data_IF_522216674816
#
_entry.id   IF_522216674816
#
_cell.length_a   1.000
_cell.length_b   1.000
_cell.length_c   1.000
_cell.angle_alpha   90.00
_cell.angle_beta   90.00
_cell.angle_gamma   90.00
#
_symmetry.space_group_name_H-M   'P 1'
#
loop_
_entity.id
_entity.type
_entity.pdbx_description
1 polymer ?
#
# COMPACT_ATOMS: atom_id res chain seq x y z
N UNK A 1 -2.96 27.49 -23.29
CA UNK A 1 -1.96 26.78 -23.84
C UNK A 1 -1.85 25.36 -22.75
N UNK A 2 -1.85 24.05 -22.76
CA UNK A 2 -1.97 23.02 -22.15
C UNK A 2 -0.46 23.04 -21.49
N UNK A 3 -0.13 22.82 -20.28
CA UNK A 3 0.91 23.07 -19.41
C UNK A 3 1.84 21.84 -19.78
N UNK A 4 1.11 21.07 -20.23
CA UNK A 4 2.03 19.20 -20.24
C UNK A 4 2.44 19.61 -21.69
N UNK A 5 2.30 20.67 -22.79
CA UNK A 5 2.87 20.31 -23.72
C UNK A 5 3.84 21.51 -24.16
N UNK A 6 3.84 22.39 -22.92
CA UNK A 6 5.20 23.76 -22.90
C UNK A 6 6.16 22.87 -22.36
N UNK A 7 6.28 21.92 -21.78
CA UNK A 7 7.67 21.66 -21.22
C UNK A 7 7.96 19.96 -21.98
N UNK A 8 8.94 20.30 -22.60
CA UNK A 8 9.41 19.33 -23.74
C UNK A 8 10.47 17.71 -22.50
N UNK A 9 10.82 17.47 -22.01
CA UNK A 9 10.86 16.55 -20.70
C UNK A 9 9.70 15.96 -19.95
N UNK A 10 8.50 16.63 -20.02
CA UNK A 10 7.28 15.73 -19.53
C UNK A 10 7.20 14.31 -20.51
N UNK A 11 7.61 13.33 -19.99
CA UNK A 11 7.42 12.18 -20.92
C UNK A 11 6.38 11.51 -21.29
N UNK A 12 5.26 12.07 -20.84
CA UNK A 12 3.70 11.86 -20.53
C UNK A 12 2.95 12.61 -20.73
N UNK A 13 2.35 13.11 -22.08
CA UNK A 13 1.67 14.04 -22.41
C UNK A 13 0.16 13.66 -22.39
N UNK A 14 -0.27 12.73 -22.80
CA UNK A 14 -1.55 12.05 -22.45
C UNK A 14 -1.59 11.23 -21.69
N UNK A 15 -2.59 11.63 -20.86
CA UNK A 15 -2.68 10.10 -19.67
C UNK A 15 -4.32 10.20 -19.95
N UNK A 16 -4.01 8.52 -20.57
CA UNK A 16 -5.81 7.50 -20.19
C UNK A 16 -5.39 7.13 -18.88
N UNK A 17 -6.66 7.49 -18.39
CA UNK A 17 -6.72 7.17 -16.82
C UNK A 17 -7.27 5.43 -16.81
N UNK A 18 -7.99 4.99 -17.84
CA UNK A 18 -8.48 4.25 -17.66
C UNK A 18 -7.75 2.60 -17.85
N UNK A 19 -7.11 2.87 -18.72
CA UNK A 19 -5.83 2.18 -19.29
C UNK A 19 -4.71 2.04 -17.77
N UNK A 20 -4.83 3.16 -17.18
CA UNK A 20 -3.44 3.31 -15.82
C UNK A 20 -4.23 2.34 -14.94
N UNK A 21 -5.72 2.37 -14.77
CA UNK A 21 -6.12 1.82 -14.24
C UNK A 21 -6.46 0.58 -13.82
N UNK A 22 -6.87 -0.06 -15.03
CA UNK A 22 -6.05 -1.32 -15.39
C UNK A 22 -5.51 -1.96 -15.22
N UNK A 23 -3.64 -1.23 -16.02
CA UNK A 23 -2.74 -1.38 -15.62
C UNK A 23 -2.00 -1.63 -13.87
N UNK A 24 -3.14 -1.07 -13.22
CA UNK A 24 -2.99 -1.00 -11.61
C UNK A 24 -1.81 0.36 -11.37
N UNK A 25 -1.67 0.57 -12.00
CA UNK A 25 -0.84 2.53 -11.81
C UNK A 25 -1.59 3.10 -11.27
N UNK A 26 -2.96 2.76 -11.15
CA UNK A 26 -3.69 4.14 -9.85
C UNK A 26 -3.49 3.64 -8.43
N UNK A 27 -3.46 4.50 -7.71
CA UNK A 27 -3.86 4.14 -6.12
C UNK A 27 -5.27 3.45 -6.19
N UNK A 28 -5.68 2.61 -5.13
CA UNK A 28 -7.22 1.98 -4.84
C UNK A 28 -7.51 3.28 -4.43
N UNK A 29 -9.27 3.18 -4.51
CA UNK A 29 -9.78 4.03 -4.23
C UNK A 29 -9.85 3.62 -2.62
N UNK A 30 -10.27 5.06 -1.59
CA UNK A 30 -11.16 4.56 -0.37
C UNK A 30 -12.26 3.61 -0.32
N UNK A 31 -13.39 3.37 -1.40
CA UNK A 31 -14.03 2.63 -1.50
C UNK A 31 -13.46 1.09 -1.63
N UNK A 32 -13.00 1.10 -2.68
CA UNK A 32 -12.51 0.17 -3.20
C UNK A 32 -10.90 -1.00 -2.27
N UNK A 33 -10.07 0.20 -1.22
CA UNK A 33 -9.63 -0.78 -0.27
C UNK A 33 -10.15 -0.84 0.81
N UNK A 34 -11.68 -0.43 0.79
CA UNK A 34 -12.69 -1.10 2.01
C UNK A 34 -13.06 -2.31 1.84
N UNK A 35 -13.50 -2.92 0.50
CA UNK A 35 -13.64 -3.98 -0.29
C UNK A 35 -12.56 -5.35 0.25
N UNK A 36 -11.65 -4.75 -0.56
CA UNK A 36 -10.24 -5.50 -0.49
C UNK A 36 -10.07 -5.99 1.16
N UNK A 37 -10.01 -5.16 1.95
CA UNK A 37 -9.68 -5.17 3.24
C UNK A 37 -10.54 -6.30 4.17
N UNK A 38 -11.70 -6.48 3.85
CA UNK A 38 -13.23 -6.72 4.42
C UNK A 38 -12.86 -8.49 3.62
N UNK A 39 -12.16 -8.43 2.01
CA UNK A 39 -12.09 -9.43 1.34
C UNK A 39 -10.96 -10.37 2.18
N UNK A 40 -10.03 -9.84 2.54
CA UNK A 40 -8.63 -10.25 3.36
C UNK A 40 -9.08 -10.50 4.85
N UNK A 41 -10.22 -10.37 4.92
CA UNK A 41 -11.14 -11.13 6.30
C UNK A 41 -10.22 -9.97 7.86
N UNK A 42 -10.13 -8.79 6.89
CA UNK A 42 -10.10 -7.55 8.02
C UNK A 42 -11.27 -7.19 8.86
N UNK A 43 -11.75 -7.64 10.26
CA UNK A 43 -12.86 -7.05 10.73
C UNK A 43 -13.38 -5.64 10.87
N UNK A 44 -14.66 -5.57 10.93
CA UNK A 44 -14.73 -4.25 11.29
C UNK A 44 -14.19 -3.15 12.47
N UNK A 45 -13.99 -3.90 13.27
CA UNK A 45 -13.28 -3.59 14.58
C UNK A 45 -11.86 -3.39 14.29
N UNK A 46 -11.03 -3.79 13.56
CA UNK A 46 -10.05 -3.14 13.35
C UNK A 46 -9.28 -1.47 13.09
N UNK A 47 -8.38 -1.43 13.53
CA UNK A 47 -7.65 -0.04 13.78
C UNK A 47 -6.77 -0.04 12.62
N UNK A 48 -7.13 0.90 11.97
CA UNK A 48 -6.48 1.19 10.82
C UNK A 48 -6.05 2.62 11.18
N UNK A 49 -4.49 2.71 10.47
CA UNK A 49 -3.89 4.15 10.37
C UNK A 49 -3.76 4.43 9.37
N UNK A 50 -4.38 5.76 8.58
CA UNK A 50 -3.86 5.98 7.29
C UNK A 50 -2.65 7.06 6.93
N UNK A 51 -1.30 6.29 6.35
CA UNK A 51 -0.50 6.75 5.83
C UNK A 51 0.14 7.37 4.51
N UNK A 52 -1.07 8.84 5.02
CA UNK A 52 -0.84 9.65 3.89
C UNK A 52 -1.16 11.21 3.93
N UNK A 53 -1.04 12.07 3.20
CA UNK A 53 -1.50 13.21 2.97
C UNK A 53 -2.85 13.59 2.64
N UNK A 54 -3.19 14.95 2.40
CA UNK A 54 -4.51 15.07 2.47
C UNK A 54 -4.92 13.84 1.25
N UNK A 55 -6.02 13.15 1.28
CA UNK A 55 -7.12 12.22 0.78
C UNK A 55 -7.97 13.10 -0.62
N UNK A 56 -7.54 12.89 -1.62
CA UNK A 56 -8.85 13.62 -2.49
C UNK A 56 -10.10 13.38 -2.25
N UNK A 57 -11.02 14.16 -2.67
CA UNK A 57 -12.05 14.77 -1.59
C UNK A 57 -12.42 14.31 -0.57
N UNK A 58 -11.33 14.43 0.42
CA UNK A 58 -11.59 14.17 1.64
C UNK A 58 -12.49 13.54 2.91
N UNK A 59 -12.88 13.71 3.65
CA UNK A 59 -13.93 12.91 4.48
C UNK A 59 -15.19 12.77 3.63
N UNK A 60 -15.67 12.86 2.48
CA UNK A 60 -16.84 12.64 1.75
C UNK A 60 -16.33 10.92 0.77
N UNK A 61 -14.73 11.17 0.46
CA UNK A 61 -14.79 9.96 -0.28
C UNK A 61 -14.34 9.00 0.67
N UNK A 62 -13.69 9.46 2.00
CA UNK A 62 -13.27 8.46 3.34
C UNK A 62 -14.50 7.84 3.75
N UNK A 63 -15.74 8.85 3.44
CA UNK A 63 -16.96 8.26 4.40
C UNK A 63 -17.23 6.48 4.29
N UNK A 64 -17.05 5.93 2.98
CA UNK A 64 -17.32 4.40 2.87
C UNK A 64 -16.15 3.32 3.48
N UNK A 65 -14.43 4.31 3.52
CA UNK A 65 -13.78 3.29 4.49
C UNK A 65 -14.00 3.24 6.30
N UNK A 66 -14.61 4.63 6.80
CA UNK A 66 -15.11 4.96 7.72
C UNK A 66 -16.20 4.09 8.08
N UNK A 67 -16.99 4.13 7.28
CA UNK A 67 -18.27 3.15 7.54
C UNK A 67 -18.09 1.70 7.78
N UNK A 68 -17.23 0.95 6.80
CA UNK A 68 -16.50 -0.37 7.00
C UNK A 68 -15.31 -0.76 8.07
N UNK A 69 -14.71 0.69 8.39
CA UNK A 69 -14.32 0.25 9.73
C UNK A 69 -14.07 1.52 10.79
N UNK A 70 -14.90 2.04 11.56
CA UNK A 70 -15.05 2.82 12.42
C UNK A 70 -13.89 3.23 12.87
N UNK A 71 -12.99 2.75 13.70
CA UNK A 71 -11.63 2.67 14.38
C UNK A 71 -10.79 3.45 13.06
N UNK A 72 -10.64 4.44 12.21
CA UNK A 72 -9.81 5.21 11.40
C UNK A 72 -9.05 6.27 12.34
N UNK A 73 -7.55 6.34 12.10
CA UNK A 73 -7.13 7.11 12.68
C UNK A 73 -6.15 7.59 11.75
N UNK A 74 -5.50 9.21 11.88
CA UNK A 74 -4.54 9.99 10.90
C UNK A 74 -3.61 9.71 12.48
N UNK A 75 -2.25 10.62 11.70
CA UNK A 75 -1.22 11.47 13.05
C UNK A 75 -1.97 12.80 13.68
N UNK A 76 -3.52 13.18 12.88
CA UNK A 76 -3.68 14.38 13.44
C UNK A 76 -4.95 13.85 14.73
N UNK A 77 -4.97 13.14 14.71
CA UNK A 77 -5.47 12.14 15.93
C UNK A 77 -4.86 11.41 17.13
N UNK A 78 -3.41 11.29 16.76
CA UNK A 78 -2.29 10.82 17.28
C UNK A 78 -1.47 11.28 18.48
N UNK A 79 -1.54 13.03 17.77
CA UNK A 79 -0.85 14.05 17.91
C UNK A 79 -1.47 15.22 18.30
N UNK A 80 -1.17 15.72 19.15
CA UNK A 80 -1.38 17.41 19.51
C UNK A 80 -1.56 18.29 18.45
N UNK A 81 -2.46 19.45 17.97
CA UNK A 81 -2.05 20.41 17.58
C UNK A 81 -0.48 21.24 17.79
N UNK A 82 0.13 21.13 18.78
CA UNK A 82 1.09 21.65 19.64
C UNK A 82 2.74 20.63 19.07
N UNK A 83 1.91 19.63 18.90
CA UNK A 83 3.28 18.52 18.59
C UNK A 83 3.26 18.41 17.21
N UNK A 84 2.51 18.19 16.34
CA UNK A 84 2.34 18.83 15.22
C UNK A 84 3.08 19.86 14.48
N UNK A 85 2.67 21.17 15.39
CA UNK A 85 3.16 22.72 14.89
C UNK A 85 4.90 22.60 14.05
N UNK A 86 5.41 21.83 14.96
CA UNK A 86 7.02 21.91 14.42
C UNK A 86 7.29 20.92 13.21
N UNK A 87 6.21 20.71 12.07
CA UNK A 87 6.55 19.59 11.04
C UNK A 87 5.42 20.27 10.10
N UNK A 88 4.46 21.29 10.34
CA UNK A 88 3.55 21.54 9.75
C UNK A 88 3.54 22.00 8.01
N UNK A 89 4.98 22.56 8.12
CA UNK A 89 5.15 23.57 6.75
C UNK A 89 6.70 22.21 6.03
N UNK A 90 6.59 21.16 7.05
CA UNK A 90 7.63 19.90 6.38
C UNK A 90 7.22 18.75 5.78
N UNK A 91 6.89 18.79 4.85
CA UNK A 91 6.44 17.45 4.37
C UNK A 91 6.84 16.08 4.28
N UNK A 92 8.43 16.31 4.31
CA UNK A 92 9.49 15.14 5.38
C UNK A 92 9.34 14.26 6.40
N UNK A 93 9.11 15.60 6.83
CA UNK A 93 8.97 15.55 8.25
C UNK A 93 7.65 15.18 9.14
N UNK A 94 6.45 15.44 8.70
CA UNK A 94 5.17 14.83 8.26
C UNK A 94 5.12 13.42 8.09
N UNK A 95 5.86 13.08 6.96
CA UNK A 95 5.87 11.78 6.16
C UNK A 95 6.73 10.36 7.30
N UNK A 96 7.33 11.64 8.04
CA UNK A 96 8.87 10.34 9.09
C UNK A 96 7.14 9.74 10.00
N UNK A 97 6.22 10.78 10.06
CA UNK A 97 5.51 10.35 11.58
C UNK A 97 4.40 9.03 10.99
N UNK A 98 3.82 9.49 9.56
CA UNK A 98 3.14 8.02 8.74
C UNK A 98 4.61 6.94 9.07
N UNK A 99 5.64 7.08 8.73
CA UNK A 99 6.59 5.99 8.28
C UNK A 99 6.83 5.31 10.16
N UNK A 100 7.14 6.40 11.15
CA UNK A 100 6.98 5.86 12.54
C UNK A 100 6.10 4.40 12.90
N UNK A 101 4.53 4.77 12.44
CA UNK A 101 3.17 3.94 12.60
C UNK A 101 3.41 3.10 12.06
N UNK A 102 3.54 3.58 10.56
CA UNK A 102 3.46 1.96 9.52
C UNK A 102 4.82 0.82 9.37
N UNK A 103 5.87 1.31 10.30
CA UNK A 103 6.72 -0.09 11.10
C UNK A 103 6.70 -0.67 11.77
N UNK A 104 5.94 0.40 12.93
CA UNK A 104 5.41 -0.11 14.08
C UNK A 104 4.45 -0.98 13.97
N UNK A 105 3.29 -0.86 12.80
CA UNK A 105 2.42 -1.42 12.80
C UNK A 105 1.93 -2.88 12.23
N UNK A 106 0.65 -3.83 13.15
CA UNK A 106 1.10 -5.56 12.84
C UNK A 106 1.23 -5.66 11.37
N UNK A 107 0.27 -4.88 10.59
CA UNK A 107 0.06 -5.07 9.16
C UNK A 107 0.46 -3.91 8.74
N UNK A 108 1.04 -3.96 7.72
CA UNK A 108 1.08 -2.80 6.79
C UNK A 108 0.80 -2.99 5.27
N UNK A 109 -0.34 -2.36 4.72
CA UNK A 109 -0.71 -2.90 3.46
C UNK A 109 -0.43 -1.23 2.05
N UNK A 110 0.53 -1.42 1.43
CA UNK A 110 0.53 -0.18 0.41
C UNK A 110 -0.48 -0.18 -0.25
N UNK A 111 -1.03 0.68 -0.49
CA UNK A 111 -2.41 1.32 -2.01
C UNK A 111 -1.33 1.71 -3.15
N UNK A 112 -0.33 2.15 -3.34
CA UNK A 112 0.28 2.49 -4.49
C UNK A 112 1.65 2.39 -3.91
N UNK A 113 2.42 1.71 -5.42
CA UNK A 113 4.48 1.44 -4.94
C UNK A 113 4.58 3.04 -5.08
N UNK A 114 4.53 3.72 -4.08
CA UNK A 114 5.70 5.04 -4.01
C UNK A 114 6.81 4.77 -3.08
N UNK A 115 7.74 5.66 -2.85
CA UNK A 115 8.93 5.90 -2.07
C UNK A 115 8.93 5.70 -0.76
N UNK A 116 7.64 5.87 -0.25
CA UNK A 116 7.18 5.26 1.00
C UNK A 116 6.97 3.93 1.40
N UNK A 117 5.99 3.17 0.45
CA UNK A 117 6.08 2.19 0.26
C UNK A 117 7.06 1.32 0.34
N UNK A 118 8.35 1.70 -0.70
CA UNK A 118 9.34 0.49 -0.36
C UNK A 118 10.23 0.93 0.81
N UNK A 119 10.20 1.96 1.33
CA UNK A 119 11.29 2.19 2.56
C UNK A 119 10.58 1.34 3.42
N UNK A 120 9.22 1.87 3.85
CA UNK A 120 8.92 0.92 4.97
C UNK A 120 8.82 -0.62 4.82
N UNK A 121 8.39 -1.12 3.44
CA UNK A 121 8.49 -2.83 3.18
C UNK A 121 10.03 -3.28 3.63
N UNK A 122 11.11 -2.80 3.05
CA UNK A 122 12.52 -2.94 3.46
C UNK A 122 13.23 -2.91 4.90
N UNK A 123 12.25 -1.99 5.49
CA UNK A 123 12.18 -1.32 7.35
C UNK A 123 11.90 -2.92 7.59
N UNK A 124 10.58 -2.93 7.15
CA UNK A 124 9.83 -4.30 7.80
C UNK A 124 10.23 -5.80 7.37
N UNK A 125 10.76 -5.74 6.09
CA UNK A 125 11.73 -7.32 6.18
C UNK A 125 12.84 -7.16 6.92
N UNK A 126 13.71 -6.18 7.05
CA UNK A 126 14.98 -6.18 7.71
C UNK A 126 14.68 -6.42 9.10
N UNK A 127 13.50 -5.85 9.63
CA UNK A 127 13.29 -6.15 11.15
C UNK A 127 12.53 -7.39 11.45
N UNK A 128 13.15 -8.46 10.88
CA UNK A 128 12.30 -9.64 11.39
C UNK A 128 10.86 -10.24 10.91
N UNK A 129 10.79 -9.51 9.21
CA UNK A 129 9.45 -10.00 8.73
C UNK A 129 8.52 -9.56 8.66
N UNK A 130 8.40 -8.45 9.42
CA UNK A 130 6.96 -7.45 9.68
C UNK A 130 5.56 -7.72 8.72
N UNK A 131 5.07 -8.48 9.01
CA UNK A 131 3.88 -8.71 8.01
C UNK A 131 3.48 -7.66 7.11
N UNK A 132 3.84 -7.72 5.89
CA UNK A 132 3.40 -6.75 4.37
C UNK A 132 2.66 -7.35 3.86
N UNK A 133 1.28 -6.72 3.50
CA UNK A 133 0.36 -7.36 1.85
C UNK A 133 1.38 -6.82 1.05
N UNK A 134 1.59 -6.96 0.14
CA UNK A 134 1.73 -6.37 -1.12
C UNK A 134 0.35 -6.78 -2.40
N UNK A 135 -0.07 -5.71 -2.40
CA UNK A 135 -1.48 -5.86 -3.38
C UNK A 135 -1.43 -5.73 -4.68
N UNK A 136 -1.72 -7.53 -5.61
CA UNK A 136 -1.62 -7.29 -6.60
C UNK A 136 -3.06 -6.53 -7.39
N UNK A 137 -2.44 -4.98 -7.93
CA UNK A 137 -3.27 -3.99 -7.92
C UNK A 137 -4.05 -4.20 -9.45
N UNK A 138 -2.95 -4.99 -10.53
CA UNK A 138 -3.92 -5.20 -11.54
C UNK A 138 -4.33 -6.28 -11.57
N UNK A 139 -4.25 -7.16 -10.52
CA UNK A 139 -5.88 -8.57 -10.38
C UNK A 139 -6.87 -7.49 -9.62
N UNK A 140 -6.44 -7.19 -9.02
CA UNK A 140 -7.61 -6.60 -7.79
C UNK A 140 -8.48 -5.54 -8.63
N UNK A 141 -8.13 -4.76 -9.48
CA UNK A 141 -8.88 -3.91 -10.38
C UNK A 141 -9.71 -4.68 -11.08
N UNK A 142 -9.62 -5.62 -12.17
CA UNK A 142 -9.92 -6.84 -12.49
C UNK A 142 -10.96 -7.71 -11.43
N UNK A 143 -10.71 -7.77 -10.63
CA UNK A 143 -11.88 -8.25 -9.79
C UNK A 143 -12.76 -7.64 -9.06
N UNK A 144 -12.52 -6.37 -8.43
CA UNK A 144 -13.26 -5.33 -8.35
C UNK A 144 -14.31 -5.04 -9.33
N UNK A 145 -13.84 -4.88 -10.91
CA UNK A 145 -14.62 -4.79 -11.72
C UNK A 145 -15.38 -5.25 -12.11
N UNK A 146 -15.77 -6.95 -11.93
CA UNK A 146 -16.30 -8.09 -11.97
C UNK A 146 -17.14 -8.22 -11.02
N UNK A 147 -16.74 -7.96 -9.95
CA UNK A 147 -17.37 -7.69 -8.58
C UNK A 147 -18.79 -6.51 -8.54
N UNK A 148 -18.74 -5.40 -8.87
CA UNK A 148 -19.03 -4.31 -8.95
C UNK A 148 -20.13 -4.70 -10.06
N UNK A 149 -19.89 -5.16 -11.38
CA UNK A 149 -20.55 -5.42 -12.41
C UNK A 149 -21.73 -6.78 -12.47
N UNK A 150 -21.28 -7.32 -11.04
CA UNK A 150 -22.71 -8.24 -11.12
C UNK A 150 -21.59 -9.53 -11.44
N UNK A 151 -20.77 -9.92 -11.61
CA UNK A 151 -20.51 -10.96 -12.27
C UNK A 151 -19.58 -11.97 -11.23
N UNK A 152 -19.16 -11.64 -10.19
CA UNK A 152 -18.86 -12.28 -8.86
C UNK A 152 -19.72 -12.17 -7.80
N UNK A 153 -20.52 -13.20 -7.52
CA UNK A 153 -20.55 -12.85 -5.66
C UNK A 153 -19.57 -12.89 -4.66
N UNK A 154 -19.87 -11.84 -3.46
CA UNK A 154 -18.91 -11.40 -2.90
C UNK A 154 -17.89 -12.75 -1.97
N UNK A 155 -18.82 -14.05 -1.94
CA UNK A 155 -17.57 -15.02 -2.10
C UNK A 155 -16.48 -15.65 -2.74
N UNK A 156 -17.02 -15.26 -4.23
CA UNK A 156 -16.01 -15.86 -5.23
C UNK A 156 -15.06 -14.53 -5.13
N UNK A 157 -15.34 -13.28 -5.14
CA UNK A 157 -14.61 -11.84 -5.28
C UNK A 157 -13.68 -12.27 -4.11
N UNK A 158 -14.04 -12.56 -2.64
CA UNK A 158 -13.35 -12.93 -1.34
C UNK A 158 -12.02 -14.10 -1.36
N UNK A 159 -13.06 -14.98 -1.70
CA UNK A 159 -11.82 -16.36 -2.14
C UNK A 159 -10.51 -15.91 -3.04
N UNK A 160 -11.08 -15.24 -4.44
CA UNK A 160 -9.95 -15.01 -5.17
C UNK A 160 -9.27 -13.96 -5.22
N UNK A 161 -9.36 -12.52 -4.14
CA UNK A 161 -8.91 -11.74 -3.39
C UNK A 161 -7.83 -12.28 -2.58
N UNK A 162 -8.57 -13.46 -2.05
CA UNK A 162 -7.27 -14.13 -0.50
C UNK A 162 -6.15 -15.13 -1.39
N UNK A 163 -6.55 -15.95 -2.33
CA UNK A 163 -6.07 -16.71 -3.51
C UNK A 163 -5.05 -15.61 -4.03
N UNK A 164 -5.38 -14.34 -4.52
CA UNK A 164 -4.06 -13.65 -5.35
C UNK A 164 -3.04 -13.03 -4.45
N UNK A 165 -3.61 -12.88 -2.96
CA UNK A 165 -2.36 -12.38 -2.12
C UNK A 165 -2.03 -13.20 -1.22
N UNK A 166 -2.10 -14.48 -0.88
CA UNK A 166 -1.54 -15.30 -0.30
C UNK A 166 0.15 -15.80 0.37
N UNK A 167 0.39 -15.02 -1.14
CA UNK A 167 1.87 -15.28 -0.87
C UNK A 167 2.83 -14.00 -1.24
N UNK A 168 2.03 -13.33 -0.86
CA UNK A 168 2.44 -11.68 -1.17
C UNK A 168 2.50 -11.18 0.50
N UNK A 169 3.11 -11.89 1.36
CA UNK A 169 3.44 -11.25 2.46
C UNK A 169 4.44 -10.53 2.98
N UNK A 170 5.24 -10.22 2.59
CA UNK A 170 6.37 -9.53 2.72
C UNK A 170 7.55 -10.27 3.09
N UNK A 171 7.09 -11.48 3.02
CA UNK A 171 8.34 -12.33 3.41
C UNK A 171 9.79 -12.09 2.89
N UNK A 172 11.12 -12.97 3.54
CA UNK A 172 12.27 -13.07 2.66
C UNK A 172 12.35 -13.25 1.26
N UNK A 173 12.57 -13.04 0.05
CA UNK A 173 12.93 -13.30 -0.82
C UNK A 173 13.87 -12.71 -1.85
N UNK A 174 14.45 -13.56 -2.95
CA UNK A 174 15.62 -13.50 -3.49
C UNK A 174 14.88 -12.00 -3.83
N UNK A 175 15.96 -10.62 -4.65
CA UNK A 175 16.14 -9.74 -5.09
C UNK A 175 15.98 -9.80 -6.71
N UNK A 176 14.38 -9.87 -7.42
CA UNK A 176 14.35 -9.82 -8.80
C UNK A 176 15.42 -9.38 -9.56
N UNK A 177 15.87 -9.49 -9.90
CA UNK A 177 17.28 -9.18 -11.49
C UNK A 177 16.43 -9.53 -12.49
N UNK A 178 16.88 -8.74 -13.54
CA UNK A 178 16.22 -8.61 -14.23
C UNK A 178 17.44 -8.32 -15.87
N UNK A 179 17.67 -9.35 -16.54
CA UNK A 179 19.18 -9.12 -17.06
C UNK A 179 18.54 -8.03 -18.27
N UNK A 180 19.72 -6.96 -18.13
CA UNK A 180 19.71 -5.89 -19.33
C UNK A 180 18.48 -4.88 -19.27
N UNK A 181 17.70 -4.63 -18.03
CA UNK A 181 16.63 -3.97 -17.75
C UNK A 181 16.51 -3.72 -16.29
N UNK A 182 18.06 -2.76 -15.76
CA UNK A 182 18.27 -2.40 -14.55
C UNK A 182 17.27 -1.58 -13.58
N UNK A 183 16.25 -1.27 -14.50
CA UNK A 183 15.33 0.06 -14.00
C UNK A 183 14.21 -0.75 -13.51
N UNK A 184 13.81 -1.92 -14.04
CA UNK A 184 12.63 -2.76 -13.65
C UNK A 184 12.94 -3.95 -12.68
N UNK A 185 14.71 -4.31 -12.28
CA UNK A 185 15.01 -4.99 -10.90
C UNK A 185 14.36 -4.42 -9.64
N UNK A 186 14.22 -5.10 -8.19
CA UNK A 186 13.82 -5.05 -7.18
C UNK A 186 14.73 -3.76 -6.59
N UNK A 187 13.71 -2.97 -6.35
CA UNK A 187 14.51 -1.77 -5.17
C UNK A 187 15.39 -2.09 -4.13
N UNK A 188 16.59 -2.40 -3.79
CA UNK A 188 17.24 -2.71 -2.95
C UNK A 188 17.41 -2.27 -1.70
N UNK A 189 16.29 -1.08 -1.14
CA UNK A 189 15.77 -0.50 -0.15
C UNK A 189 14.75 -0.64 0.28
N UNK A 190 13.60 -1.51 -0.62
CA UNK A 190 12.58 -2.38 -0.29
C UNK A 190 12.55 -3.36 -0.44
N UNK A 191 13.56 -4.13 -0.78
CA UNK A 191 14.28 -5.93 -0.41
C UNK A 191 15.91 -5.88 -0.05
N UNK A 192 16.07 -5.64 0.59
CA UNK A 192 17.67 -5.53 1.06
C UNK A 192 17.97 -6.78 1.40
N UNK A 193 17.88 -7.93 1.15
CA UNK A 193 17.89 -9.31 1.22
C UNK A 193 19.52 -9.18 1.72
N UNK A 194 20.50 -9.02 0.49
CA UNK A 194 22.02 -9.17 1.41
C UNK A 194 22.54 -8.88 2.57
N UNK A 195 21.58 -8.03 3.23
CA UNK A 195 21.66 -7.35 4.25
C UNK A 195 21.31 -8.22 5.68
N UNK A 196 20.24 -9.13 5.38
CA UNK A 196 19.47 -10.14 6.17
C UNK A 196 20.05 -11.09 6.71
N UNK A 197 20.85 -11.58 6.14
CA UNK A 197 21.94 -12.61 6.44
C UNK A 197 21.07 -14.24 6.47
N UNK A 198 21.77 -15.25 5.87
CA UNK A 198 21.16 -16.73 5.87
C UNK A 198 20.65 -17.29 7.16
N UNK A 199 20.72 -16.34 8.21
CA UNK A 199 20.33 -17.18 9.50
C UNK A 199 18.83 -17.20 9.90
N UNK A 200 18.10 -16.15 9.02
CA UNK A 200 16.89 -15.94 9.06
C UNK A 200 15.95 -16.80 8.36
N UNK A 201 16.62 -17.45 7.51
CA UNK A 201 15.35 -18.43 6.59
C UNK A 201 15.21 -19.56 7.08
N UNK A 202 15.40 -19.78 9.16
CA UNK A 202 15.68 -21.19 9.52
C UNK A 202 14.42 -21.07 11.00
N UNK A 203 14.03 -19.85 11.15
CA UNK A 203 13.23 -20.01 12.53
C UNK A 203 11.73 -19.36 12.41
N UNK A 204 10.95 -19.98 11.47
CA UNK A 204 9.44 -20.21 11.40
C UNK A 204 9.56 -20.97 13.28
N UNK A 205 9.57 -20.10 14.57
CA UNK A 205 9.02 -20.79 15.72
C UNK A 205 7.56 -20.70 15.98
N UNK A 206 7.22 -21.94 15.55
CA UNK A 206 5.80 -22.36 15.97
C UNK A 206 5.18 -21.22 17.22
N UNK A 207 4.48 -21.12 17.62
CA UNK A 207 3.70 -20.77 18.86
C UNK A 207 2.31 -21.21 18.69
N UNK A 208 2.50 -21.99 19.38
CA UNK A 208 1.39 -22.93 20.14
C UNK A 208 0.40 -22.01 20.23
#
# INVERSE_FOLDING_TARGET
MNYRYAYPWWKEKEIDSESKRLQGLCPLTPEEIALVLKALGFSKDTLIYIASGEIYGGERRLAALKAAYPNLVRKEKLLSSDELWPFQNHSTQMAALDYMVSIASNVFIPSYDGNMARVVEGHRRYSGFRKTILLDRTKLVELLDHFQGGSLSWDEFSAAVKEAHQYRMGQPTDRRAIPGRPKEEDYFYANPQECVGSSSMGRLRDVS
#
